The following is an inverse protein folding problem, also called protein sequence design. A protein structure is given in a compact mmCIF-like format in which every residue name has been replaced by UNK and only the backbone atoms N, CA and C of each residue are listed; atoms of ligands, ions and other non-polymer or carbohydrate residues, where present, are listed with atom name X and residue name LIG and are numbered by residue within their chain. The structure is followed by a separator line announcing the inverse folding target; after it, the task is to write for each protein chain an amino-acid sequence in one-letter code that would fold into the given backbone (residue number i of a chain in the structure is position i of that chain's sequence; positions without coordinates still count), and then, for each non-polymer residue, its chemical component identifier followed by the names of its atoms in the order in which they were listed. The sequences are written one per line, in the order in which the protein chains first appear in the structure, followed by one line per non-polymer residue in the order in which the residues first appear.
data_IF_546677882050
#
_entry.id   IF_546677882050
#
_cell.length_a   1.000
_cell.length_b   1.000
_cell.length_c   1.000
_cell.angle_alpha   90.00
_cell.angle_beta   90.00
_cell.angle_gamma   90.00
#
_symmetry.space_group_name_H-M   'P 1'
#
loop_
_entity.id
_entity.type
_entity.pdbx_description
1 polymer ?
#
# COMPACT_ATOMS: atom_id res chain seq x y z
N UNK A 1 -10.64 10.93 15.85
CA UNK A 1 -9.28 11.11 15.39
C UNK A 1 -8.34 11.09 16.47
N UNK A 2 -8.40 11.87 17.52
CA UNK A 2 -7.42 12.07 18.24
C UNK A 2 -7.00 11.24 19.14
N UNK A 3 -8.03 10.55 19.38
CA UNK A 3 -8.01 9.32 20.49
C UNK A 3 -7.39 7.92 19.83
N UNK A 4 -7.73 7.75 18.40
CA UNK A 4 -6.69 6.70 18.05
C UNK A 4 -5.60 7.24 17.47
N UNK A 5 -5.09 8.35 17.45
CA UNK A 5 -3.57 8.58 17.68
C UNK A 5 -2.80 8.75 19.29
N UNK A 6 -3.65 8.93 20.18
CA UNK A 6 -3.32 8.74 21.76
C UNK A 6 -2.73 7.62 21.89
N UNK A 7 -3.84 6.31 21.25
CA UNK A 7 -3.82 5.28 21.18
C UNK A 7 -2.58 5.00 20.76
N UNK A 8 -2.12 5.56 19.63
CA UNK A 8 -0.71 5.15 19.16
C UNK A 8 0.31 5.78 19.65
N UNK A 9 0.23 6.54 19.81
CA UNK A 9 1.20 7.16 20.87
C UNK A 9 1.71 6.42 21.89
N UNK A 10 0.64 5.73 22.28
CA UNK A 10 0.57 5.37 23.87
C UNK A 10 1.46 3.97 23.74
N UNK A 11 0.73 2.95 22.24
CA UNK A 11 1.41 1.56 21.88
C UNK A 11 2.93 1.94 21.52
N UNK A 12 3.12 2.55 20.74
CA UNK A 12 4.36 3.62 20.35
C UNK A 12 5.41 3.62 21.80
N UNK A 13 4.87 3.96 23.04
CA UNK A 13 5.85 4.48 24.13
C UNK A 13 6.01 2.81 24.93
N UNK A 14 5.16 1.72 24.59
CA UNK A 14 4.88 0.83 25.24
C UNK A 14 6.08 -0.22 24.46
N UNK A 15 6.03 -0.32 23.23
CA UNK A 15 6.61 -1.15 21.91
C UNK A 15 7.67 -0.69 21.82
N UNK A 16 7.39 0.84 21.52
CA UNK A 16 8.59 1.16 20.65
C UNK A 16 8.42 1.69 19.33
N UNK A 17 8.73 1.83 18.07
CA UNK A 17 8.51 2.04 16.90
C UNK A 17 7.95 1.03 16.28
N UNK A 18 6.73 1.45 15.69
CA UNK A 18 6.34 0.01 14.41
C UNK A 18 7.00 -0.55 13.74
N UNK A 19 7.30 -1.81 13.84
CA UNK A 19 8.06 -2.90 12.65
C UNK A 19 7.60 -2.28 11.48
N UNK A 20 6.34 -2.63 11.19
CA UNK A 20 5.90 -1.70 9.34
C UNK A 20 4.55 -0.66 9.58
N UNK A 21 4.74 -0.01 8.51
CA UNK A 21 3.78 1.27 8.37
C UNK A 21 2.72 0.98 7.23
N UNK A 22 1.42 0.26 6.92
CA UNK A 22 1.24 0.27 6.17
C UNK A 22 0.43 1.22 6.30
N UNK A 23 -0.22 1.91 4.75
CA UNK A 23 -1.32 2.85 4.37
C UNK A 23 -2.26 1.87 3.20
N UNK A 24 -3.42 1.54 3.27
CA UNK A 24 -4.32 0.99 2.76
C UNK A 24 -5.57 2.26 2.46
N UNK A 25 -5.72 2.54 1.35
CA UNK A 25 -6.18 3.44 0.53
C UNK A 25 -7.27 2.61 -0.48
N UNK A 26 -8.94 3.45 0.19
CA UNK A 26 -9.91 3.10 -0.93
C UNK A 26 -9.94 2.93 -2.61
N UNK A 27 -10.24 2.20 -3.39
CA UNK A 27 -10.23 2.25 -4.61
C UNK A 27 -12.02 2.04 -5.01
N UNK A 28 -12.04 3.38 -5.94
CA UNK A 28 -13.12 3.48 -6.32
C UNK A 28 -13.52 2.92 -7.26
N UNK A 29 -13.30 1.64 -8.15
CA UNK A 29 -12.99 1.34 -9.01
C UNK A 29 -12.98 -0.08 -8.85
N UNK A 30 -13.62 -0.45 -7.49
CA UNK A 30 -14.10 -2.14 -6.95
C UNK A 30 -14.86 -2.43 -7.74
N UNK A 31 -15.41 -3.49 -8.01
CA UNK A 31 -16.29 -4.16 -8.64
C UNK A 31 -17.66 -4.08 -8.09
N UNK A 32 -17.42 -4.13 -6.81
CA UNK A 32 -18.78 -3.77 -5.82
C UNK A 32 -19.32 -2.38 -6.02
N UNK A 33 -18.06 -1.76 -6.52
CA UNK A 33 -18.93 -0.24 -6.55
C UNK A 33 -19.32 -0.35 -7.56
N UNK A 34 -18.74 -0.62 -9.08
CA UNK A 34 -19.64 -0.70 -10.35
C UNK A 34 -20.76 -1.16 -10.60
N UNK A 35 -20.76 -2.41 -9.83
CA UNK A 35 -22.01 -2.89 -9.74
C UNK A 35 -23.06 -2.02 -9.14
N UNK A 36 -23.18 -1.76 -7.72
CA UNK A 36 -24.22 -0.75 -7.35
C UNK A 36 -24.31 0.25 -7.81
N UNK A 37 -23.31 0.91 -8.84
CA UNK A 37 -23.40 2.55 -9.69
C UNK A 37 -23.98 1.61 -11.20
N UNK A 38 -24.44 0.61 -11.72
CA UNK A 38 -24.85 0.19 -13.08
C UNK A 38 -25.89 0.63 -13.91
N UNK A 39 -26.54 0.76 -12.78
CA UNK A 39 -28.09 1.28 -13.06
C UNK A 39 -28.51 3.16 -12.38
N UNK A 40 -27.27 3.58 -12.35
CA UNK A 40 -27.21 4.96 -11.24
C UNK A 40 -26.21 5.89 -12.20
N UNK A 41 -26.76 6.86 -12.82
CA UNK A 41 -25.78 8.10 -13.62
C UNK A 41 -24.86 9.06 -12.37
N UNK A 42 -24.27 8.26 -11.55
CA UNK A 42 -23.69 8.69 -10.35
C UNK A 42 -22.12 8.40 -10.34
N UNK A 43 -21.64 8.87 -10.21
CA UNK A 43 -19.99 8.81 -9.92
C UNK A 43 -19.64 8.11 -8.63
N UNK A 44 -19.03 7.31 -8.64
CA UNK A 44 -18.09 6.75 -7.16
C UNK A 44 -18.28 7.97 -5.77
N UNK A 45 -17.79 8.93 -6.24
CA UNK A 45 -17.16 10.08 -5.67
C UNK A 45 -18.87 11.07 -5.03
N UNK A 46 -19.77 10.58 -5.63
CA UNK A 46 -21.31 10.70 -5.39
C UNK A 46 -21.67 10.16 -4.35
N UNK A 47 -21.07 9.17 -3.77
CA UNK A 47 -21.87 7.98 -3.58
C UNK A 47 -21.00 7.91 -1.92
N UNK A 48 -20.16 8.76 -1.37
CA UNK A 48 -19.11 8.35 -0.40
C UNK A 48 -19.23 7.49 0.80
N UNK A 49 -20.93 7.12 0.93
CA UNK A 49 -20.93 6.45 2.11
C UNK A 49 -20.99 5.09 1.64
N UNK A 50 -21.00 4.35 0.41
CA UNK A 50 -20.87 3.64 -0.29
C UNK A 50 -19.65 3.52 -0.01
N UNK A 51 -18.34 3.84 -0.56
CA UNK A 51 -17.29 3.84 -0.67
C UNK A 51 -16.48 3.60 0.78
N UNK A 52 -17.38 4.67 1.82
CA UNK A 52 -16.58 3.94 2.86
C UNK A 52 -17.13 2.91 3.66
N UNK A 53 -18.20 2.56 3.52
CA UNK A 53 -19.02 0.88 4.06
C UNK A 53 -17.81 0.16 3.49
N UNK A 54 -17.91 -0.21 1.45
CA UNK A 54 -16.72 -1.17 1.48
C UNK A 54 -15.61 -1.13 1.88
N UNK A 55 -15.11 0.24 1.70
CA UNK A 55 -13.67 0.06 2.44
C UNK A 55 -13.25 -0.29 3.62
N UNK A 56 -14.60 -0.05 4.42
CA UNK A 56 -14.42 -0.79 5.73
C UNK A 56 -14.41 -2.08 6.00
N UNK A 57 -15.54 -2.95 5.21
CA UNK A 57 -15.41 -4.00 5.16
C UNK A 57 -14.12 -4.95 4.55
N UNK A 58 -13.63 -4.27 3.50
CA UNK A 58 -12.44 -4.56 2.97
C UNK A 58 -11.21 -4.68 3.68
N UNK A 59 -11.33 -3.67 4.95
CA UNK A 59 -10.07 -3.07 5.65
C UNK A 59 -10.38 -4.14 7.05
N UNK A 60 -11.27 -4.66 7.34
CA UNK A 60 -11.59 -5.62 8.15
C UNK A 60 -10.94 -7.13 7.88
N UNK A 61 -11.39 -7.74 6.48
CA UNK A 61 -10.69 -8.64 6.07
C UNK A 61 -9.32 -8.29 5.66
N UNK A 62 -8.84 -7.11 5.36
CA UNK A 62 -7.03 -6.74 5.71
C UNK A 62 -6.78 -7.22 6.59
N UNK A 63 -6.93 -6.66 8.05
CA UNK A 63 -6.74 -7.13 9.29
C UNK A 63 -6.57 -8.43 9.48
N UNK A 64 -7.86 -9.10 8.88
CA UNK A 64 -8.28 -10.61 9.28
C UNK A 64 -6.78 -11.51 8.25
N UNK A 65 -6.32 -10.85 7.38
CA UNK A 65 -5.20 -11.29 6.32
C UNK A 65 -4.13 -11.07 7.35
N UNK A 66 -3.85 -10.05 7.69
CA UNK A 66 -2.73 -9.92 8.02
C UNK A 66 -2.26 -10.83 9.50
N UNK A 67 -3.43 -10.58 10.53
CA UNK A 67 -3.26 -11.61 11.26
C UNK A 67 -3.21 -12.95 11.51
N UNK A 68 -4.19 -13.35 10.56
CA UNK A 68 -4.31 -15.34 10.48
C UNK A 68 -3.20 -15.91 9.07
N UNK A 69 -2.76 -14.95 7.98
CA UNK A 69 -2.18 -15.39 7.32
C UNK A 69 -0.47 -15.30 7.74
N UNK A 70 -0.09 -14.84 8.47
CA UNK A 70 1.03 -14.45 9.32
C UNK A 70 1.68 -13.55 8.34
N UNK A 71 1.46 -13.03 6.88
CA UNK A 71 1.81 -12.06 6.18
C UNK A 71 3.18 -11.50 6.59
N UNK A 72 3.38 -10.61 7.45
CA UNK A 72 4.79 -10.19 7.77
C UNK A 72 5.19 -11.07 9.47
N UNK A 73 4.47 -12.46 9.64
CA UNK A 73 4.63 -12.89 11.01
C UNK A 73 3.27 -12.60 12.42
N UNK A 74 4.27 -12.64 13.68
CA UNK A 74 3.23 -12.75 14.56
C UNK A 74 2.99 -11.41 14.94
N UNK A 75 2.02 -10.56 15.00
CA UNK A 75 1.55 -9.16 15.15
C UNK A 75 0.76 -8.67 16.05
N UNK A 76 0.94 -7.74 16.57
CA UNK A 76 0.45 -6.31 17.18
C UNK A 76 -0.17 -5.64 15.98
N UNK A 77 -1.23 -5.52 16.19
CA UNK A 77 -2.14 -4.63 15.41
C UNK A 77 -2.79 -3.61 15.30
N UNK A 78 -2.17 -2.19 15.10
CA UNK A 78 -2.96 -1.01 15.43
C UNK A 78 -3.61 -0.21 14.19
N UNK A 79 -4.83 -0.07 14.47
CA UNK A 79 -5.31 1.16 12.93
C UNK A 79 -5.58 2.51 13.60
N UNK A 80 -5.42 3.22 12.33
CA UNK A 80 -6.01 4.67 12.61
C UNK A 80 -7.04 4.90 11.10
N UNK A 81 -8.11 4.51 11.01
CA UNK A 81 -8.99 4.96 10.11
C UNK A 81 -9.58 6.24 10.06
N UNK A 82 -9.08 6.89 8.98
CA UNK A 82 -9.89 8.39 8.65
C UNK A 82 -11.03 7.91 7.23
N UNK A 83 -12.17 8.72 7.98
CA UNK A 83 -13.68 9.08 7.04
C UNK A 83 -13.31 10.17 6.42
N UNK A 84 -13.35 9.82 4.82
CA UNK A 84 -13.67 11.03 4.53
C UNK A 84 -13.58 11.04 2.94
N UNK A 85 -13.88 11.58 1.80
CA UNK A 85 -14.22 11.52 0.47
C UNK A 85 -13.33 10.03 -0.08
N UNK A 86 -11.75 10.12 -0.07
CA UNK A 86 -11.13 9.23 -0.27
C UNK A 86 -10.83 8.58 1.53
N UNK A 87 -11.27 7.71 1.67
CA UNK A 87 -11.14 6.56 2.66
C UNK A 87 -10.04 6.09 3.22
N UNK A 88 -9.16 5.87 3.85
CA UNK A 88 -7.88 5.54 3.81
C UNK A 88 -7.66 4.92 5.43
N UNK A 89 -6.56 4.44 5.91
CA UNK A 89 -6.33 4.03 7.54
C UNK A 89 -5.42 3.80 6.69
N UNK A 90 -4.14 4.28 8.25
CA UNK A 90 -2.74 3.98 8.32
C UNK A 90 -3.02 3.31 9.49
N UNK A 91 -2.19 1.87 9.44
CA UNK A 91 -1.92 0.43 10.13
C UNK A 91 -0.92 0.01 10.71
N UNK A 92 -0.56 0.57 11.57
CA UNK A 92 1.03 -0.14 12.70
C UNK A 92 0.80 -1.45 12.87
N UNK A 93 1.95 -2.16 12.40
CA UNK A 93 2.09 -3.17 12.90
C UNK A 93 3.15 -3.87 14.03
N UNK A 94 3.69 -4.04 14.91
CA UNK A 94 4.44 -4.48 15.90
C UNK A 94 4.46 -6.04 16.16
N UNK A 95 5.89 -6.28 15.65
CA UNK A 95 6.45 -8.04 15.43
C UNK A 95 6.58 -8.55 16.67
N UNK A 96 6.20 -9.71 17.79
CA UNK A 96 6.48 -10.31 18.44
C UNK A 96 8.01 -10.24 18.35
N UNK A 97 8.95 -9.93 19.71
CA UNK A 97 10.19 -9.94 19.51
C UNK A 97 11.06 -11.22 19.04
N UNK A 98 10.44 -11.99 19.23
CA UNK A 98 11.03 -13.54 19.18
C UNK A 98 11.17 -13.84 17.80
N UNK A 99 10.39 -12.63 16.69
CA UNK A 99 10.22 -12.98 15.33
C UNK A 99 10.79 -11.80 14.70
N UNK A 100 11.16 -11.03 15.14
CA UNK A 100 11.87 -9.52 14.57
C UNK A 100 13.14 -10.30 14.09
N UNK A 101 13.38 -10.53 12.51
CA UNK A 101 13.79 -10.61 11.87
C UNK A 101 14.54 -9.56 10.72
N UNK A 102 15.17 -8.49 11.17
CA UNK A 102 15.52 -7.48 10.85
C UNK A 102 16.76 -7.02 9.54
N UNK A 103 16.14 -8.53 8.44
CA UNK A 103 17.44 -8.25 7.43
C UNK A 103 16.87 -7.87 5.87
N UNK A 104 17.15 -7.57 5.28
CA UNK A 104 17.23 -7.01 4.22
C UNK A 104 16.53 -8.11 3.26
N UNK A 105 17.26 -9.09 3.11
CA UNK A 105 17.28 -10.37 2.43
C UNK A 105 16.11 -11.03 2.75
N UNK A 106 15.51 -10.92 4.16
CA UNK A 106 14.29 -11.32 4.77
C UNK A 106 13.19 -10.37 4.04
N UNK A 107 13.15 -9.27 4.10
CA UNK A 107 11.84 -8.34 3.28
C UNK A 107 11.72 -8.29 1.52
N UNK A 108 12.85 -8.44 1.33
CA UNK A 108 12.58 -8.54 -0.62
C UNK A 108 11.58 -9.34 -0.87
N UNK A 109 11.41 -10.79 -0.69
CA UNK A 109 10.56 -11.49 -0.67
C UNK A 109 8.78 -10.88 -0.13
N UNK A 110 8.59 -10.28 0.51
CA UNK A 110 7.50 -9.96 1.30
C UNK A 110 7.07 -8.32 1.06
N UNK A 111 7.94 -7.07 0.32
CA UNK A 111 7.93 -6.09 0.08
C UNK A 111 8.70 -5.87 -1.36
N UNK A 112 8.20 -6.00 -2.44
CA UNK A 112 8.59 -5.44 -3.63
C UNK A 112 8.53 -3.90 -3.72
N UNK A 113 9.47 -3.44 -4.44
CA UNK A 113 9.25 -2.29 -5.06
C UNK A 113 9.93 -2.23 -6.84
N UNK A 114 9.49 -3.40 -7.06
CA UNK A 114 9.70 -3.99 -9.14
C UNK A 114 8.63 -4.00 -9.49
N UNK A 115 8.82 -3.46 -10.79
CA UNK A 115 7.84 -3.97 -11.96
C UNK A 115 8.07 -5.25 -12.37
N UNK A 116 7.04 -6.21 -12.42
CA UNK A 116 7.15 -7.60 -13.04
C UNK A 116 7.54 -7.67 -14.53
N UNK A 117 8.03 -7.90 -15.24
CA UNK A 117 7.84 -8.68 -16.67
C UNK A 117 6.28 -8.69 -17.16
N UNK A 118 5.64 -8.20 -17.78
CA UNK A 118 4.74 -8.08 -18.51
C UNK A 118 4.26 -9.88 -19.08
N UNK A 119 4.84 -10.17 -19.51
CA UNK A 119 4.98 -11.85 -19.77
C UNK A 119 4.86 -13.37 -18.80
N UNK A 120 5.49 -12.30 -17.70
CA UNK A 120 5.68 -13.49 -16.36
C UNK A 120 4.44 -13.56 -15.75
N UNK A 121 4.07 -12.20 -15.64
CA UNK A 121 2.82 -11.76 -14.16
C UNK A 121 2.11 -10.43 -14.67
N UNK A 122 1.12 -10.67 -16.17
CA UNK A 122 0.45 -9.76 -16.80
C UNK A 122 -0.44 -8.53 -15.80
N UNK A 123 -0.60 -9.67 -14.66
CA UNK A 123 -2.14 -9.12 -13.68
C UNK A 123 -1.20 -8.31 -12.69
N UNK A 124 0.18 -8.48 -12.20
CA UNK A 124 0.66 -7.56 -11.01
C UNK A 124 1.17 -6.41 -11.88
N UNK A 125 1.49 -6.38 -12.78
CA UNK A 125 2.06 -5.44 -13.75
C UNK A 125 0.88 -4.83 -14.49
N UNK A 126 -0.26 -4.81 -14.43
CA UNK A 126 -1.00 -4.15 -14.35
C UNK A 126 -1.87 -3.03 -13.66
N UNK A 127 -1.45 -4.41 -11.97
CA UNK A 127 -2.53 -3.37 -10.38
C UNK A 127 -1.27 -2.77 -10.30
N UNK A 128 0.03 -2.97 -10.47
CA UNK A 128 0.99 -1.93 -10.16
C UNK A 128 1.26 -0.75 -10.51
N UNK A 129 0.84 -0.97 -12.37
CA UNK A 129 0.94 0.25 -13.05
C UNK A 129 -0.23 0.98 -12.55
N UNK A 130 -1.70 0.37 -12.12
CA UNK A 130 -2.91 0.82 -11.73
C UNK A 130 -2.73 2.26 -10.49
N UNK A 131 -2.10 1.25 -9.31
CA UNK A 131 -1.84 1.38 -8.33
C UNK A 131 -0.64 2.00 -7.45
N UNK A 132 0.72 1.33 -7.46
CA UNK A 132 1.56 1.21 -6.85
C UNK A 132 2.84 2.51 -8.05
N UNK A 133 2.56 2.51 -8.79
CA UNK A 133 3.36 3.89 -9.18
C UNK A 133 2.07 5.22 -9.20
N UNK A 134 2.70 6.44 -8.65
CA UNK A 134 2.28 7.94 -8.95
C UNK A 134 2.67 8.46 -10.31
N UNK A 135 1.30 8.62 -11.14
CA UNK A 135 1.84 9.31 -12.38
C UNK A 135 2.48 10.32 -12.26
N UNK A 136 2.70 10.91 -13.47
CA UNK A 136 4.06 12.04 -13.38
C UNK A 136 3.00 13.48 -12.93
N UNK A 137 3.78 13.68 -11.26
CA UNK A 137 2.95 14.64 -10.66
C UNK A 137 3.21 15.81 -11.39
N UNK A 138 2.17 16.65 -11.75
CA UNK A 138 1.63 17.69 -12.30
C UNK A 138 2.43 18.72 -12.30
N UNK A 139 3.68 18.86 -12.38
CA UNK A 139 4.45 19.40 -12.37
C UNK A 139 5.99 19.65 -14.00
N UNK A 140 5.53 19.90 -15.05
CA UNK A 140 6.84 19.79 -15.93
C UNK A 140 7.21 17.82 -16.07
N UNK A 141 6.19 17.27 -16.58
CA UNK A 141 6.36 15.62 -16.82
C UNK A 141 7.61 14.93 -15.81
N UNK A 142 7.63 15.36 -14.71
CA UNK A 142 8.25 15.07 -14.17
C UNK A 142 8.01 14.95 -12.57
N UNK A 143 8.34 13.56 -12.24
CA UNK A 143 7.66 13.12 -10.60
C UNK A 143 8.37 13.58 -9.49
N UNK A 144 7.79 14.27 -8.81
CA UNK A 144 9.02 15.26 -7.99
C UNK A 144 9.25 13.98 -6.05
N UNK A 145 8.21 12.81 -6.84
CA UNK A 145 8.34 11.36 -5.88
C UNK A 145 8.80 10.48 -6.38
N UNK A 146 10.43 10.55 -6.60
CA UNK A 146 11.28 9.44 -7.20
C UNK A 146 11.75 8.97 -5.78
N UNK A 147 11.59 7.21 -5.85
CA UNK A 147 12.16 6.76 -4.62
C UNK A 147 14.03 5.89 -5.17
N UNK A 148 14.48 7.56 -5.18
CA UNK A 148 15.90 7.01 -5.76
C UNK A 148 16.93 6.35 -3.93
N UNK A 149 17.40 5.57 -4.71
CA UNK A 149 18.46 4.79 -3.85
C UNK A 149 19.85 5.57 -3.55
N UNK A 150 19.93 5.58 -2.19
CA UNK A 150 21.27 5.91 -1.46
C UNK A 150 21.84 7.38 -0.88
N UNK A 151 21.91 7.54 0.27
CA UNK A 151 22.49 8.14 0.96
C UNK A 151 21.45 9.22 1.81
N UNK A 152 20.59 9.08 3.08
CA UNK A 152 20.13 9.62 3.84
C UNK A 152 18.81 9.15 4.04
N UNK A 153 18.46 7.64 4.49
CA UNK A 153 17.90 7.16 5.27
C UNK A 153 16.43 6.61 4.65
N UNK A 154 16.18 6.25 3.22
CA UNK A 154 15.41 5.25 2.86
C UNK A 154 16.32 4.95 1.09
N UNK A 155 15.38 3.91 0.72
CA UNK A 155 14.68 2.71 0.78
C UNK A 155 16.01 1.49 1.17
N UNK A 156 15.30 0.50 2.29
CA UNK A 156 16.03 -0.71 2.30
C UNK A 156 16.02 -1.79 0.81
N UNK A 157 15.32 -1.89 0.27
CA UNK A 157 14.97 -3.09 -0.10
C UNK A 157 15.77 -2.73 -1.98
N UNK A 158 16.16 -4.18 -1.94
CA UNK A 158 16.31 -4.35 -3.29
C UNK A 158 15.60 -3.81 -4.83
N UNK A 159 16.27 -2.72 -5.53
CA UNK A 159 15.61 -2.27 -6.38
C UNK A 159 16.70 -2.32 -7.58
N UNK A 160 16.12 -3.72 -8.43
CA UNK A 160 17.05 -3.65 -9.68
C UNK A 160 16.92 -2.56 -11.12
N UNK A 161 17.42 -2.08 -12.06
CA UNK A 161 17.61 -1.72 -12.72
C UNK A 161 17.59 -2.40 -14.43
N UNK A 162 16.78 -3.60 -14.38
CA UNK A 162 16.26 -4.47 -15.09
C UNK A 162 15.74 -3.39 -16.88
N UNK A 163 15.37 -2.38 -16.67
CA UNK A 163 15.16 -1.77 -18.16
C UNK A 163 13.60 -2.11 -18.00
N UNK A 164 12.74 -2.72 -17.20
CA UNK A 164 11.30 -3.22 -16.68
C UNK A 164 10.69 -1.43 -16.53
N UNK A 165 9.87 -0.96 -16.97
CA UNK A 165 9.19 0.68 -17.21
C UNK A 165 7.44 0.18 -17.22
N UNK A 166 6.55 0.71 -16.64
CA UNK A 166 5.32 1.37 -17.37
C UNK A 166 4.75 2.88 -17.63
N UNK A 167 4.14 2.73 -18.91
CA UNK A 167 4.50 4.12 -19.61
C UNK A 167 3.09 4.88 -18.99
N UNK A 168 2.82 6.02 -18.75
CA UNK A 168 2.13 6.86 -18.25
C UNK A 168 1.57 8.16 -19.14
N UNK A 169 1.02 8.80 -19.44
CA UNK A 169 0.88 9.40 -20.17
C UNK A 169 2.32 10.34 -21.10
N UNK A 170 2.72 9.43 -21.68
CA UNK A 170 3.80 9.46 -22.61
C UNK A 170 5.24 9.06 -21.73
N UNK A 171 4.96 9.03 -20.98
CA UNK A 171 6.54 8.99 -19.65
C UNK A 171 6.63 7.59 -19.18
N UNK A 172 7.79 6.71 -19.66
CA UNK A 172 8.44 6.04 -18.71
C UNK A 172 8.89 6.04 -17.45
N UNK A 173 8.45 4.95 -16.57
CA UNK A 173 8.56 5.17 -15.32
C UNK A 173 8.96 3.81 -14.73
N UNK A 174 10.10 3.75 -14.81
CA UNK A 174 11.24 2.63 -14.33
C UNK A 174 10.89 1.75 -12.54
N UNK A 175 11.47 1.24 -12.11
CA UNK A 175 11.24 0.74 -10.94
C UNK A 175 11.37 1.70 -10.01
N UNK A 176 12.59 2.99 -9.82
CA UNK A 176 12.26 4.37 -8.92
C UNK A 176 11.35 4.59 -8.85
N UNK A 177 10.18 4.60 -9.87
CA UNK A 177 9.10 5.49 -9.38
C UNK A 177 7.61 4.20 -8.61
N UNK A 178 8.21 3.07 -8.12
CA UNK A 178 7.37 2.31 -7.65
C UNK A 178 7.50 2.23 -5.89
N UNK A 179 5.85 2.42 -5.71
CA UNK A 179 5.96 2.66 -4.49
C UNK A 179 5.91 1.29 -3.08
N UNK A 180 6.88 0.95 -2.36
CA UNK A 180 6.34 -0.77 -1.99
C UNK A 180 5.23 -1.02 -1.72
N UNK A 181 5.37 -2.48 -2.23
CA UNK A 181 4.21 -3.10 -1.62
C UNK A 181 4.35 -4.80 -1.49
N UNK A 182 2.97 -5.34 -1.08
CA UNK A 182 3.58 -6.72 -0.69
C UNK A 182 2.60 -7.37 -1.99
N UNK A 183 3.16 -8.48 -2.90
CA UNK A 183 2.44 -9.10 -4.01
C UNK A 183 0.77 -10.02 -3.40
N UNK A 184 1.04 -10.35 -2.96
CA UNK A 184 -0.32 -11.11 -2.26
C UNK A 184 -1.32 -10.26 -1.82
N UNK A 185 -1.07 -9.20 -0.87
CA UNK A 185 -2.06 -8.08 -1.04
C UNK A 185 -2.52 -6.85 -1.66
N UNK A 186 -1.82 -6.93 -2.81
CA UNK A 186 -2.24 -6.01 -4.29
C UNK A 186 -2.88 -7.03 -5.04
N UNK A 187 -2.70 -7.66 -5.30
CA UNK A 187 -3.47 -8.63 -6.16
C UNK A 187 -5.25 -8.96 -5.06
N UNK A 188 -4.93 -9.15 -3.72
CA UNK A 188 -6.15 -9.51 -3.05
C UNK A 188 -7.24 -8.45 -3.31
N UNK A 189 -6.61 -7.08 -2.62
CA UNK A 189 -7.49 -6.17 -2.15
C UNK A 189 -7.53 -4.80 -3.59
N UNK A 190 -6.66 -4.97 -4.83
CA UNK A 190 -6.84 -4.25 -6.02
C UNK A 190 -6.89 -2.72 -5.42
N UNK A 191 -5.96 -1.98 -4.51
CA UNK A 191 -6.25 -1.18 -4.01
C UNK A 191 -4.40 -0.51 -3.87
N UNK A 192 -4.33 0.65 -4.00
CA UNK A 192 -3.46 1.53 -3.57
C UNK A 192 -3.56 1.24 -1.96
N UNK A 193 -1.93 0.61 -1.95
CA UNK A 193 -1.49 -0.22 -0.04
C UNK A 193 0.08 -0.31 -0.26
N UNK A 194 0.57 1.11 0.59
CA UNK A 194 2.13 1.51 0.75
C UNK A 194 2.03 0.46 1.65
N UNK A 195 3.34 -0.24 1.73
CA UNK A 195 4.09 -1.60 2.88
C UNK A 195 5.24 -0.45 3.35
N UNK A 196 5.53 -0.11 4.39
CA UNK A 196 6.80 0.47 4.82
C UNK A 196 7.29 -0.47 5.93
N UNK A 197 8.70 -0.88 6.10
CA UNK A 197 9.09 -1.82 6.96
C UNK A 197 9.98 -0.64 7.58
N UNK A 198 10.17 -0.04 9.20
CA UNK A 198 10.41 0.95 9.79
C UNK A 198 11.13 0.02 10.32
N UNK A 199 12.32 0.51 10.63
CA UNK A 199 13.77 0.36 11.05
C UNK A 199 14.44 1.65 11.88
#
# INVERSE_FOLDING_TARGET
MLQNYLDAMSLCKWFGYPDFFITFTCNPKWPEVKRFLKDISLQPEDRPDILCRLFKIKLDSFIKDLRENHIFGILFIQLNFKKEVCPHSHICLFMHSDYKLPTVEFMDPIISVEIPNIDDDPELYSLINEFMIHGPCMVDKKCSKTFQSNYNGLPLYRRRNDGHFVEKSGVKLANTNVVPYNKYLLKRYQAHINVEWCN
#
